data_IF_392704495469
#
_entry.id   IF_392704495469
#
_cell.length_a   1.000
_cell.length_b   1.000
_cell.length_c   1.000
_cell.angle_alpha   90.00
_cell.angle_beta   90.00
_cell.angle_gamma   90.00
#
_symmetry.space_group_name_H-M   'P 1'
#
loop_
_entity.id
_entity.type
_entity.pdbx_description
1 polymer ?
#
# COMPACT_ATOMS: atom_id res chain seq x y z
N UNK A 1 -1.92 21.56 -10.44
CA UNK A 1 -0.33 21.06 -9.92
C UNK A 1 -0.70 19.54 -10.67
N UNK A 2 0.80 19.27 -11.14
CA UNK A 2 0.96 18.48 -11.83
C UNK A 2 0.92 16.62 -10.64
N UNK A 3 0.08 15.41 -11.34
CA UNK A 3 0.09 13.88 -10.47
C UNK A 3 1.92 13.91 -10.10
N UNK A 4 2.50 13.12 -9.27
CA UNK A 4 3.21 12.50 -9.09
C UNK A 4 3.41 11.23 -8.60
N UNK A 5 4.50 10.31 -8.98
CA UNK A 5 4.83 9.00 -9.01
C UNK A 5 6.37 8.59 -8.78
N UNK A 6 7.13 7.32 -8.52
CA UNK A 6 7.97 7.05 -8.25
C UNK A 6 8.81 7.33 -9.75
N UNK A 7 10.13 7.59 -9.59
CA UNK A 7 11.17 7.85 -10.66
C UNK A 7 11.54 6.20 -11.43
N UNK A 8 11.42 5.46 -10.19
CA UNK A 8 11.93 3.73 -10.23
C UNK A 8 11.28 3.12 -9.30
N UNK A 9 11.13 1.84 -9.53
CA UNK A 9 10.85 0.99 -8.25
C UNK A 9 12.02 0.95 -7.64
N UNK A 10 11.14 0.77 -5.82
CA UNK A 10 11.79 1.24 -4.52
C UNK A 10 11.94 -0.65 -3.70
N UNK A 11 12.43 -1.70 -3.23
CA UNK A 11 12.00 -2.58 -2.60
C UNK A 11 12.72 -2.67 -1.26
N UNK A 12 12.31 -3.03 -0.67
CA UNK A 12 12.39 -3.16 1.29
C UNK A 12 11.95 -4.23 1.98
N UNK A 13 12.97 -4.86 3.02
CA UNK A 13 12.78 -5.80 3.90
C UNK A 13 12.70 -5.48 5.40
N UNK A 14 11.32 -6.18 5.97
CA UNK A 14 11.18 -5.81 7.04
C UNK A 14 10.76 -6.61 7.95
N UNK A 15 10.38 -6.74 9.06
CA UNK A 15 9.06 -7.33 10.18
C UNK A 15 7.95 -6.60 10.09
N UNK A 16 6.45 -7.56 9.63
CA UNK A 16 5.61 -7.25 10.19
C UNK A 16 5.19 -7.07 11.51
N UNK A 17 4.70 -5.40 11.92
CA UNK A 17 4.53 -5.16 13.32
C UNK A 17 3.86 -6.41 14.01
N UNK A 18 2.51 -6.78 13.83
CA UNK A 18 1.58 -7.32 14.66
C UNK A 18 2.05 -9.05 14.06
N UNK A 19 2.62 -9.49 13.49
CA UNK A 19 2.78 -10.85 13.18
C UNK A 19 4.20 -11.27 13.29
N UNK A 20 5.18 -10.51 13.52
CA UNK A 20 6.41 -10.96 13.83
C UNK A 20 7.10 -11.76 12.73
N UNK A 21 6.33 -11.34 11.39
CA UNK A 21 7.18 -12.54 10.17
C UNK A 21 7.92 -11.49 8.83
N UNK A 22 8.57 -12.21 8.54
CA UNK A 22 9.39 -11.27 7.37
C UNK A 22 8.25 -10.87 6.67
N UNK A 23 8.86 -9.48 5.85
CA UNK A 23 7.85 -9.23 4.52
C UNK A 23 8.92 -8.80 3.40
N UNK A 24 8.70 -8.52 2.20
CA UNK A 24 9.06 -7.68 1.05
C UNK A 24 8.03 -7.09 0.78
N UNK A 25 8.63 -5.43 0.36
CA UNK A 25 7.49 -4.95 -0.02
C UNK A 25 8.50 -3.73 -1.19
N UNK A 26 7.57 -3.76 -2.18
CA UNK A 26 7.87 -3.23 -3.39
C UNK A 26 6.77 -1.98 -3.94
N UNK A 27 7.52 -1.10 -4.25
CA UNK A 27 6.97 0.07 -4.43
C UNK A 27 7.35 0.47 -6.35
N UNK A 28 6.22 0.58 -6.86
CA UNK A 28 6.25 0.66 -8.56
C UNK A 28 5.74 1.68 -8.47
N UNK A 29 5.98 2.43 -9.79
CA UNK A 29 5.54 3.41 -10.44
C UNK A 29 4.18 3.04 -11.08
N UNK A 30 2.81 4.23 -11.03
CA UNK A 30 1.60 3.73 -11.89
C UNK A 30 1.36 5.10 -12.47
N UNK A 31 0.75 4.46 -13.83
CA UNK A 31 0.14 5.87 -14.82
C UNK A 31 -0.69 6.87 -13.99
N UNK A 32 -0.82 8.27 -14.48
CA UNK A 32 -1.78 8.92 -13.88
C UNK A 32 -3.09 8.44 -13.82
N UNK A 33 -3.60 8.92 -12.81
CA UNK A 33 -5.27 8.36 -12.10
C UNK A 33 -4.87 6.97 -11.49
N UNK A 34 -4.32 6.21 -11.47
CA UNK A 34 -4.22 5.08 -10.87
C UNK A 34 -4.18 5.18 -9.23
N UNK A 35 -4.07 6.22 -8.78
CA UNK A 35 -4.22 6.29 -7.29
C UNK A 35 -3.28 5.57 -6.51
N UNK A 36 -3.10 5.31 -5.04
CA UNK A 36 -1.88 4.44 -4.49
C UNK A 36 -3.18 3.07 -3.89
N UNK A 37 -2.09 2.26 -4.65
CA UNK A 37 -3.23 0.72 -4.76
C UNK A 37 -1.84 -0.24 -4.43
N UNK A 38 -2.44 -0.69 -3.20
CA UNK A 38 -1.74 -2.11 -2.59
C UNK A 38 -2.41 -3.32 -3.28
N UNK A 39 -1.28 -4.22 -3.87
CA UNK A 39 -1.33 -5.31 -4.00
C UNK A 39 -0.83 -6.70 -3.40
N UNK A 40 -1.61 -7.56 -3.00
CA UNK A 40 -1.58 -8.93 -2.93
C UNK A 40 -1.13 -9.93 -3.86
N UNK A 41 0.15 -9.79 -3.96
CA UNK A 41 0.61 -11.07 -5.09
C UNK A 41 0.79 -12.11 -5.11
N UNK A 42 0.57 -12.86 -3.91
CA UNK A 42 -0.07 -14.05 -3.56
C UNK A 42 -1.00 -14.41 -3.15
N UNK A 43 -1.96 -13.59 -3.57
CA UNK A 43 -3.68 -13.53 -3.83
C UNK A 43 -3.85 -12.97 -5.18
N UNK A 44 -3.44 -12.14 -5.65
CA UNK A 44 -3.61 -12.31 -6.95
C UNK A 44 -4.55 -10.60 -6.94
N UNK A 45 -4.63 -10.39 -5.71
CA UNK A 45 -5.77 -9.00 -5.46
C UNK A 45 -5.31 -8.07 -5.71
N UNK A 46 -5.90 -6.89 -5.50
CA UNK A 46 -5.59 -5.32 -5.49
C UNK A 46 -6.93 -4.55 -4.72
N UNK A 47 -6.17 -3.70 -3.87
CA UNK A 47 -6.81 -2.95 -2.74
C UNK A 47 -6.20 -1.32 -2.98
N UNK A 48 -7.70 -0.66 -3.61
CA UNK A 48 -7.04 1.11 -3.45
C UNK A 48 -7.06 1.26 -2.22
N UNK A 49 -6.23 2.46 -2.29
CA UNK A 49 -6.04 3.43 -0.60
C UNK A 49 -7.07 4.13 -0.90
N UNK A 50 -8.21 3.44 -0.29
CA UNK A 50 -9.65 4.25 -0.13
C UNK A 50 -10.85 3.69 0.85
N UNK A 51 -10.89 4.93 1.79
CA UNK A 51 -12.32 4.65 2.79
C UNK A 51 -13.19 3.38 2.38
N UNK A 52 -13.19 3.20 1.65
CA UNK A 52 -14.14 2.15 1.25
C UNK A 52 -13.92 0.64 0.86
N UNK A 53 -12.25 0.41 0.57
CA UNK A 53 -11.56 -0.46 1.48
C UNK A 53 -10.96 -1.03 2.33
N UNK A 54 -11.44 0.17 3.56
CA UNK A 54 -11.09 -0.35 4.93
C UNK A 54 -12.01 -1.23 5.89
N UNK A 55 -11.78 -2.45 6.20
CA UNK A 55 -12.51 -3.39 6.88
C UNK A 55 -12.18 -3.52 8.35
N UNK A 56 -11.10 -2.76 9.04
CA UNK A 56 -10.62 -2.95 10.22
C UNK A 56 -9.83 -1.89 10.45
N UNK A 57 -10.21 -1.22 11.76
CA UNK A 57 -9.38 -0.12 12.71
C UNK A 57 -8.54 -0.48 13.76
N UNK A 58 -9.39 -1.44 14.42
CA UNK A 58 -8.34 -2.02 15.47
C UNK A 58 -6.98 -2.21 15.34
N UNK A 59 -6.19 -1.28 16.04
CA UNK A 59 -4.70 -1.45 16.52
C UNK A 59 -4.09 -1.28 14.71
N UNK A 60 -4.62 -1.25 13.75
CA UNK A 60 -3.88 -0.44 12.57
C UNK A 60 -5.06 -0.25 11.52
N UNK A 61 -4.84 0.73 10.20
CA UNK A 61 -5.39 0.47 9.02
C UNK A 61 -5.49 -0.69 8.48
N UNK A 62 -6.59 -1.04 7.93
CA UNK A 62 -6.72 -2.41 7.42
C UNK A 62 -7.48 -2.27 5.91
N UNK A 63 -6.69 -2.35 4.98
CA UNK A 63 -7.61 -2.73 3.54
C UNK A 63 -8.08 -3.86 3.02
N UNK A 64 -8.78 -4.50 3.21
CA UNK A 64 -9.40 -5.90 2.76
C UNK A 64 -10.59 -5.72 2.23
N UNK A 65 -11.05 -7.55 1.21
CA UNK A 65 -12.19 -8.35 1.19
C UNK A 65 -12.29 -9.80 1.43
N UNK A 66 -12.92 -9.73 1.20
CA UNK A 66 -13.34 -11.59 1.13
C UNK A 66 -12.26 -12.47 0.22
N UNK A 67 -11.51 -11.75 -0.24
CA UNK A 67 -10.10 -12.67 -0.56
C UNK A 67 -9.14 -12.58 0.39
N UNK A 68 -8.87 -11.25 1.08
CA UNK A 68 -7.72 -11.05 2.32
C UNK A 68 -7.52 -9.76 2.18
N UNK A 69 -6.67 -9.41 2.72
CA UNK A 69 -6.39 -8.30 3.81
C UNK A 69 -4.61 -7.51 3.66
N UNK A 70 -4.60 -6.72 4.00
CA UNK A 70 -3.44 -5.95 4.17
C UNK A 70 -3.43 -5.24 5.60
N UNK A 71 -2.63 -5.06 6.46
CA UNK A 71 -2.89 -4.61 7.59
C UNK A 71 -1.37 -3.48 7.78
N UNK A 72 -1.62 -2.39 8.30
CA UNK A 72 -0.47 -1.39 9.22
C UNK A 72 -0.14 -0.74 7.98
N UNK A 73 -1.06 -0.37 7.10
CA UNK A 73 -0.80 1.08 6.14
C UNK A 73 -0.33 2.16 6.63
N UNK A 74 -0.80 2.68 7.50
CA UNK A 74 -1.27 3.85 8.14
C UNK A 74 0.29 4.61 7.96
N UNK A 75 1.38 4.31 8.35
CA UNK A 75 2.74 5.09 8.27
C UNK A 75 3.50 5.15 7.16
N UNK A 76 3.29 4.08 6.19
CA UNK A 76 3.38 3.96 5.00
C UNK A 76 2.96 5.05 4.08
N UNK A 77 1.44 4.93 4.07
CA UNK A 77 0.57 6.03 3.78
C UNK A 77 0.74 7.76 4.24
N UNK A 78 1.27 7.84 4.91
CA UNK A 78 1.97 9.06 5.79
C UNK A 78 3.34 9.39 5.10
N UNK A 79 3.97 8.52 4.85
CA UNK A 79 5.73 9.00 4.38
C UNK A 79 4.72 9.22 2.43
N UNK A 80 4.36 8.23 1.80
CA UNK A 80 3.70 8.96 0.72
C UNK A 80 3.29 9.99 0.56
N UNK A 81 2.16 10.30 1.26
CA UNK A 81 1.35 11.55 1.64
C UNK A 81 2.23 13.02 1.73
N UNK A 82 3.15 12.82 2.47
CA UNK A 82 4.14 13.18 3.04
C UNK A 82 4.89 14.02 1.61
N UNK A 83 5.93 13.03 0.96
CA UNK A 83 6.08 13.42 -0.32
C UNK A 83 5.48 13.32 -1.57
N UNK A 84 4.01 13.50 -1.36
CA UNK A 84 3.03 14.04 -2.39
C UNK A 84 2.75 13.02 -3.56
N UNK A 85 3.14 11.87 -3.24
CA UNK A 85 3.14 10.67 -4.36
C UNK A 85 1.88 10.51 -4.37
N UNK A 86 1.25 10.36 -5.64
CA UNK A 86 -0.38 10.44 -6.37
C UNK A 86 -0.30 8.86 -6.44
N UNK A 87 0.21 8.62 -7.58
CA UNK A 87 0.21 6.93 -8.21
C UNK A 87 1.44 6.61 -7.76
N UNK A 88 1.18 4.99 -7.06
CA UNK A 88 2.24 4.30 -6.57
C UNK A 88 1.37 2.47 -6.63
N UNK A 89 1.68 1.60 -7.02
CA UNK A 89 1.29 0.29 -6.55
C UNK A 89 2.70 0.07 -5.66
N UNK A 90 1.90 -0.65 -4.59
CA UNK A 90 2.61 -1.03 -3.23
C UNK A 90 2.31 -2.79 -3.06
N UNK A 91 3.14 -3.25 -3.96
CA UNK A 91 3.04 -4.94 -4.13
C UNK A 91 3.94 -5.63 -2.42
#
# INVERSE_FOLDING_TARGET
MKQLTLAKTVKGVGIGLHKGEPIEITLEPLEANSGIVFFRSDLNASYKASPENVINTQMATVLGDDRGFISTIEHLMSAINAYGIDNVRIV
#
